data_IF_559133988276
#
_entry.id   IF_559133988276
#
_cell.length_a   1.000
_cell.length_b   1.000
_cell.length_c   1.000
_cell.angle_alpha   90.00
_cell.angle_beta   90.00
_cell.angle_gamma   90.00
#
_symmetry.space_group_name_H-M   'P 1'
#
loop_
_entity.id
_entity.type
_entity.pdbx_description
1 polymer ?
#
# COMPACT_ATOMS: atom_id res chain seq x y z
N UNK A 1 -2.03 -13.46 -24.74
CA UNK A 1 -2.03 -12.99 -23.90
C UNK A 1 -2.14 -13.74 -21.99
N UNK A 2 -1.28 -13.93 -21.73
CA UNK A 2 -0.75 -14.68 -20.18
C UNK A 2 -1.78 -14.32 -19.30
N UNK A 3 -2.87 -14.87 -18.72
CA UNK A 3 -3.49 -14.35 -17.57
C UNK A 3 -2.65 -13.87 -16.60
N UNK A 4 -2.37 -12.74 -15.64
CA UNK A 4 -1.46 -12.70 -14.34
C UNK A 4 -2.06 -13.49 -13.43
N UNK A 5 -0.73 -14.24 -12.78
CA UNK A 5 -1.33 -15.51 -11.59
C UNK A 5 -1.31 -14.19 -10.82
N UNK A 6 -2.74 -15.21 -9.98
CA UNK A 6 -2.84 -14.54 -8.54
C UNK A 6 -1.88 -13.95 -7.64
N UNK A 7 -0.89 -14.86 -7.76
CA UNK A 7 0.08 -13.88 -7.13
C UNK A 7 0.89 -13.04 -7.69
N UNK A 8 0.68 -12.68 -8.49
CA UNK A 8 1.00 -11.17 -9.17
C UNK A 8 0.04 -10.26 -9.16
N UNK A 9 -1.17 -10.63 -9.07
CA UNK A 9 -2.46 -9.79 -8.78
C UNK A 9 -2.43 -8.84 -7.32
N UNK A 10 -2.90 -10.51 -6.38
CA UNK A 10 -3.02 -9.61 -4.90
C UNK A 10 -2.63 -8.64 -4.54
N UNK A 11 -0.77 -8.10 -4.44
CA UNK A 11 -0.57 -6.80 -4.03
C UNK A 11 -1.00 -5.84 -4.59
N UNK A 12 -1.59 -5.62 -5.74
CA UNK A 12 -2.32 -4.43 -6.15
C UNK A 12 -3.66 -4.57 -5.74
N UNK A 13 -4.00 -5.92 -6.07
CA UNK A 13 -5.52 -5.57 -5.25
C UNK A 13 -5.53 -5.11 -3.70
N UNK A 14 -4.33 -5.43 -2.78
CA UNK A 14 -4.46 -5.27 -1.48
C UNK A 14 -3.71 -3.87 -1.38
N UNK A 15 -3.17 -3.30 -2.21
CA UNK A 15 -2.96 -1.88 -2.59
C UNK A 15 -4.27 -1.06 -2.71
N UNK A 16 -4.79 -1.04 -3.43
CA UNK A 16 -6.14 -0.97 -3.80
C UNK A 16 -7.09 -0.96 -2.74
N UNK A 17 -7.30 -2.16 -2.67
CA UNK A 17 -8.24 -2.29 -1.12
C UNK A 17 -7.80 -1.28 0.02
N UNK A 18 -6.54 -1.74 0.40
CA UNK A 18 -6.34 -0.50 1.27
C UNK A 18 -6.12 0.40 1.29
N UNK A 19 -6.08 1.48 0.09
CA UNK A 19 -6.72 2.48 -0.51
C UNK A 19 -7.71 3.15 0.10
N UNK A 20 -8.91 2.66 -0.35
CA UNK A 20 -10.19 2.65 -0.16
C UNK A 20 -10.45 2.08 1.43
N UNK A 21 -10.22 1.57 2.07
CA UNK A 21 -10.67 1.40 3.07
C UNK A 21 -9.73 2.51 4.10
N UNK A 22 -8.61 2.95 3.74
CA UNK A 22 -8.13 4.35 4.28
C UNK A 22 -8.84 5.46 4.65
N UNK A 23 -9.12 5.39 2.96
CA UNK A 23 -10.19 6.86 2.93
C UNK A 23 -11.30 6.87 3.54
N UNK A 24 -11.86 5.75 3.47
CA UNK A 24 -13.30 5.63 3.74
C UNK A 24 -13.04 5.86 5.58
N UNK A 25 -12.07 5.19 5.93
CA UNK A 25 -11.80 5.07 7.98
C UNK A 25 -11.93 6.65 7.90
N UNK A 26 -10.77 7.05 6.98
CA UNK A 26 -10.22 8.98 7.58
C UNK A 26 -11.76 9.46 7.43
N UNK A 27 -12.25 9.78 6.46
CA UNK A 27 -13.39 10.70 6.08
C UNK A 27 -14.65 9.98 7.28
N UNK A 28 -14.97 8.98 7.30
CA UNK A 28 -15.83 8.26 8.36
C UNK A 28 -15.50 8.49 9.79
N UNK A 29 -14.45 8.76 10.17
CA UNK A 29 -13.88 8.95 11.47
C UNK A 29 -13.94 10.27 11.55
N UNK A 30 -13.93 11.26 11.04
CA UNK A 30 -14.08 12.67 11.07
C UNK A 30 -16.00 13.12 11.36
N UNK A 31 -16.96 12.22 10.96
CA UNK A 31 -17.89 12.22 10.59
C UNK A 31 -18.74 11.88 11.78
N UNK A 32 -18.10 10.74 12.26
CA UNK A 32 -18.58 10.18 13.32
C UNK A 32 -17.94 10.91 14.87
N UNK A 33 -16.96 11.31 14.76
CA UNK A 33 -16.66 12.30 15.93
C UNK A 33 -17.06 13.56 16.24
N UNK A 34 -17.94 14.15 15.15
CA UNK A 34 -18.92 14.99 15.05
C UNK A 34 -18.20 16.18 14.77
N UNK A 35 -16.70 16.09 13.83
CA UNK A 35 -15.90 17.36 13.44
C UNK A 35 -16.57 18.12 12.71
N UNK A 36 -16.03 19.14 12.80
CA UNK A 36 -16.84 19.96 12.05
C UNK A 36 -16.64 20.41 10.75
N UNK A 37 -17.52 20.75 9.90
CA UNK A 37 -17.33 21.02 7.96
C UNK A 37 -16.09 20.77 7.67
N UNK A 38 -15.07 21.75 8.02
CA UNK A 38 -13.96 22.27 7.64
C UNK A 38 -12.61 21.22 7.46
N UNK A 39 -13.20 20.63 8.59
CA UNK A 39 -11.52 18.74 8.90
C UNK A 39 -12.92 17.96 8.42
N UNK A 40 -13.41 17.85 8.14
CA UNK A 40 -14.29 16.67 6.92
C UNK A 40 -13.47 17.14 5.53
N UNK A 41 -14.06 18.20 5.26
CA UNK A 41 -13.58 18.74 3.74
C UNK A 41 -11.74 18.06 3.87
N UNK A 42 -11.72 18.65 4.46
CA UNK A 42 -9.76 18.62 4.29
C UNK A 42 -9.48 17.31 4.04
N UNK A 43 -9.72 16.53 5.25
CA UNK A 43 -9.68 14.83 5.33
C UNK A 43 -10.27 13.94 3.88
N UNK A 44 -11.21 14.54 3.63
CA UNK A 44 -11.98 14.39 2.27
C UNK A 44 -11.07 14.75 0.59
N UNK A 45 -10.22 15.63 0.72
CA UNK A 45 -9.76 16.01 -0.42
C UNK A 45 -8.33 15.68 -0.08
N UNK A 46 -7.29 14.90 0.90
CA UNK A 46 -6.37 14.81 1.25
C UNK A 46 -6.74 12.80 0.93
N UNK A 47 -7.81 12.15 1.55
CA UNK A 47 -7.91 11.30 1.44
C UNK A 47 -8.11 10.85 -0.26
N UNK A 48 -8.67 11.80 -1.19
CA UNK A 48 -8.71 11.66 -2.27
C UNK A 48 -7.25 11.45 -3.59
N UNK A 49 -6.68 12.39 -2.64
CA UNK A 49 -5.26 12.74 -3.43
C UNK A 49 -4.48 11.42 -3.14
N UNK A 50 -4.78 11.20 -2.26
CA UNK A 50 -3.89 9.68 -1.05
C UNK A 50 -3.88 8.75 -2.29
N UNK A 51 -5.81 8.81 -2.44
CA UNK A 51 -6.37 7.15 -3.17
C UNK A 51 -6.28 7.48 -4.85
N UNK A 52 -5.99 8.71 -4.81
CA UNK A 52 -5.69 8.76 -6.64
C UNK A 52 -3.87 8.60 -7.03
N UNK A 53 -3.13 8.60 -6.12
CA UNK A 53 -1.80 8.55 -5.91
C UNK A 53 -1.73 6.79 -5.95
N UNK A 54 -2.26 5.93 -5.01
CA UNK A 54 -2.69 4.55 -4.50
C UNK A 54 -2.79 4.18 -6.36
N UNK A 55 -3.86 4.55 -6.69
CA UNK A 55 -4.47 4.47 -8.48
C UNK A 55 -3.30 4.01 -9.36
N UNK A 56 -2.91 5.23 -9.26
CA UNK A 56 -1.82 5.53 -10.18
C UNK A 56 -0.20 4.44 -9.94
N UNK A 57 -0.18 4.41 -8.87
CA UNK A 57 0.78 3.30 -8.72
C UNK A 57 0.72 1.49 -8.94
N UNK A 58 -0.61 1.72 -8.66
CA UNK A 58 -0.89 0.11 -8.96
C UNK A 58 -1.06 -0.06 -10.36
N UNK A 59 -1.39 1.09 -11.31
CA UNK A 59 -1.92 0.74 -12.42
C UNK A 59 -0.52 1.02 -13.14
N UNK A 60 0.74 1.17 -12.55
CA UNK A 60 2.26 1.51 -13.42
C UNK A 60 2.71 0.12 -12.95
N UNK A 61 2.21 -0.49 -11.81
CA UNK A 61 2.32 -1.81 -11.47
C UNK A 61 1.81 -2.75 -12.37
N UNK A 62 0.45 -2.64 -12.47
CA UNK A 62 -0.15 -3.56 -13.39
C UNK A 62 0.49 -3.92 -15.01
N UNK A 63 0.57 -2.15 -15.33
CA UNK A 63 1.36 -2.07 -16.42
C UNK A 63 2.56 -2.68 -17.06
N UNK A 64 3.45 -2.78 -15.80
CA UNK A 64 4.69 -3.59 -15.89
C UNK A 64 4.53 -5.06 -15.58
N UNK A 65 3.74 -5.61 -15.11
CA UNK A 65 3.63 -7.12 -15.00
C UNK A 65 3.03 -7.30 -16.20
N UNK A 66 2.43 -6.80 -16.80
CA UNK A 66 1.64 -7.19 -18.25
C UNK A 66 2.30 -7.06 -19.64
N UNK A 67 4.14 -6.39 -19.52
CA UNK A 67 4.96 -6.45 -20.68
C UNK A 67 5.57 -7.54 -20.15
N UNK A 68 5.96 -8.02 -21.17
CA UNK A 68 7.04 -9.53 -21.82
C UNK A 68 8.02 -8.69 -22.05
N UNK A 69 8.34 -7.26 -22.53
CA UNK A 69 9.48 -6.92 -22.90
C UNK A 69 10.43 -6.63 -21.82
N UNK A 70 11.62 -6.52 -22.10
CA UNK A 70 12.73 -5.65 -21.02
C UNK A 70 12.47 -4.57 -20.07
N UNK A 71 11.76 -3.40 -20.89
CA UNK A 71 11.07 -2.58 -20.10
C UNK A 71 9.87 -2.44 -18.85
N UNK A 72 9.95 -4.10 -18.32
CA UNK A 72 9.15 -4.68 -17.57
C UNK A 72 10.41 -4.73 -16.16
N UNK A 73 11.70 -4.27 -16.73
CA UNK A 73 12.67 -4.46 -15.22
C UNK A 73 12.79 -2.77 -14.83
N UNK A 74 12.52 -2.27 -13.70
CA UNK A 74 13.25 -1.12 -13.28
C UNK A 74 14.30 -0.52 -13.73
N UNK A 75 14.54 0.39 -14.90
CA UNK A 75 15.68 0.71 -15.42
C UNK A 75 16.65 1.38 -14.27
N UNK A 76 16.46 1.91 -12.82
CA UNK A 76 17.16 2.25 -11.65
C UNK A 76 17.00 1.34 -10.50
N UNK A 77 17.84 1.01 -9.69
CA UNK A 77 18.43 -0.02 -8.79
C UNK A 77 16.87 0.48 -7.61
N UNK A 78 16.03 -0.50 -7.49
CA UNK A 78 15.28 -0.67 -6.29
C UNK A 78 16.06 -0.45 -5.25
N UNK A 79 15.96 0.45 -3.88
CA UNK A 79 16.60 0.52 -3.27
C UNK A 79 16.45 -0.35 -2.03
N UNK A 80 17.01 -1.05 -1.22
CA UNK A 80 17.15 -2.18 -0.18
C UNK A 80 16.18 -1.22 0.53
N UNK A 81 16.85 -0.17 0.95
CA UNK A 81 16.42 0.64 2.20
C UNK A 81 15.05 0.98 1.60
N UNK A 82 14.31 1.52 0.46
CA UNK A 82 12.80 1.85 0.73
C UNK A 82 12.17 0.46 0.75
N UNK A 83 12.58 -0.79 0.32
CA UNK A 83 11.68 -1.94 0.49
C UNK A 83 11.68 -2.25 2.16
N UNK A 84 12.53 -1.98 3.00
CA UNK A 84 12.92 -1.81 4.09
C UNK A 84 12.07 -1.15 5.16
N UNK A 85 11.67 0.22 4.17
CA UNK A 85 11.06 1.25 4.82
C UNK A 85 9.40 0.87 4.78
N UNK A 86 8.79 0.42 3.93
CA UNK A 86 7.56 0.27 3.43
C UNK A 86 7.23 -0.88 4.84
N UNK A 87 8.20 -2.22 4.56
CA UNK A 87 8.31 -3.13 5.50
C UNK A 87 8.12 -2.79 6.73
N UNK A 88 9.14 -1.97 7.51
CA UNK A 88 8.68 -1.66 8.67
C UNK A 88 7.34 -0.42 8.89
N UNK A 89 7.10 0.58 8.32
CA UNK A 89 5.66 0.67 7.67
C UNK A 89 4.28 0.02 7.99
N UNK A 90 4.52 -1.12 7.18
CA UNK A 90 3.64 -2.40 7.29
C UNK A 90 3.51 -3.28 8.88
N UNK A 91 4.74 -3.30 9.57
CA UNK A 91 4.44 -3.36 10.82
C UNK A 91 4.21 -2.67 11.51
N UNK A 92 4.44 -1.40 11.73
CA UNK A 92 3.72 -0.55 12.69
C UNK A 92 2.42 -0.39 12.37
N UNK A 93 1.78 0.00 11.25
CA UNK A 93 0.37 0.13 11.07
C UNK A 93 -0.18 -1.32 10.91
N UNK A 94 0.16 -2.42 11.17
CA UNK A 94 -0.46 -3.73 11.77
C UNK A 94 -0.77 -3.74 13.26
N UNK A 95 0.22 -2.95 13.89
CA UNK A 95 0.65 -3.38 15.11
C UNK A 95 -0.35 -2.26 15.76
N UNK A 96 -0.60 -1.06 14.81
CA UNK A 96 -1.12 0.49 15.26
C UNK A 96 -2.85 -0.20 14.88
N UNK A 97 -2.97 -0.96 14.10
CA UNK A 97 -4.34 -1.53 14.11
C UNK A 97 -5.23 -2.79 14.84
N UNK A 98 -4.06 -3.48 15.43
CA UNK A 98 -4.29 -4.67 16.21
C UNK A 98 -4.46 -3.96 17.61
N UNK A 99 -3.44 -2.77 18.04
CA UNK A 99 -3.96 -2.35 19.29
C UNK A 99 -5.32 -1.72 19.28
N UNK A 100 -6.05 -1.09 18.08
CA UNK A 100 -6.91 -0.31 18.07
C UNK A 100 -7.80 -1.17 18.16
N UNK A 101 -8.00 -2.46 17.54
CA UNK A 101 -9.08 -3.43 17.51
C UNK A 101 -8.69 -3.59 18.88
N UNK A 102 -7.88 -3.97 19.64
CA UNK A 102 -8.56 -4.04 21.02
C UNK A 102 -9.18 -3.40 21.82
N UNK A 103 -8.45 -2.00 21.46
CA UNK A 103 -9.30 -0.26 22.45
C UNK A 103 -10.56 -0.93 21.53
N UNK A 104 -10.79 -0.87 20.75
CA UNK A 104 -12.00 -1.06 20.07
C UNK A 104 -13.50 -2.05 21.07
N UNK A 105 -12.64 -3.20 21.28
CA UNK A 105 -13.25 -4.31 21.89
C UNK A 105 -13.44 -4.04 23.37
N UNK A 106 -12.49 -3.77 23.86
CA UNK A 106 -12.69 -3.38 25.39
C UNK A 106 -12.97 -2.42 26.36
N UNK A 107 -13.46 -1.33 24.86
CA UNK A 107 -14.02 -0.16 25.70
C UNK A 107 -15.68 0.57 24.50
N UNK A 108 -15.84 -0.92 23.82
CA UNK A 108 -17.42 -0.72 23.26
C UNK A 108 -17.51 0.44 22.44
N UNK A 109 -16.20 1.28 22.18
CA UNK A 109 -16.54 2.69 21.41
C UNK A 109 -16.38 2.58 20.32
N UNK A 110 -17.56 2.76 19.70
CA UNK A 110 -18.27 2.54 18.03
C UNK A 110 -17.77 3.67 17.17
N UNK A 111 -17.28 4.95 18.16
CA UNK A 111 -16.75 6.31 16.94
C UNK A 111 -15.17 5.49 16.57
N UNK A 112 -13.97 4.66 17.21
CA UNK A 112 -13.09 4.04 17.00
C UNK A 112 -13.08 3.22 15.67
N UNK A 113 -14.23 2.23 15.23
CA UNK A 113 -14.29 1.41 14.52
C UNK A 113 -13.97 2.20 13.17
N UNK A 114 -13.97 3.38 12.94
CA UNK A 114 -13.88 4.16 11.63
C UNK A 114 -11.86 4.43 11.50
N UNK A 115 -11.89 4.74 12.48
CA UNK A 115 -10.41 4.78 12.45
C UNK A 115 -9.45 3.48 12.46
N UNK A 116 -10.00 2.38 13.28
CA UNK A 116 -10.11 1.01 13.37
C UNK A 116 -9.53 0.83 11.68
N UNK A 117 -10.50 1.44 10.84
CA UNK A 117 -10.81 0.73 9.15
C UNK A 117 -9.53 1.55 8.46
N UNK A 118 -9.54 2.82 9.15
CA UNK A 118 -8.49 3.28 8.20
C UNK A 118 -6.99 3.06 8.90
N UNK A 119 -6.59 2.51 9.77
CA UNK A 119 -5.45 1.61 10.23
C UNK A 119 -4.87 0.54 9.20
N UNK A 120 -6.60 -0.33 9.48
CA UNK A 120 -6.22 -1.29 9.13
C UNK A 120 -6.33 -1.67 6.97
N UNK A 121 -6.65 -0.53 6.55
CA UNK A 121 -6.87 0.07 5.34
C UNK A 121 -4.95 0.35 5.01
N UNK A 122 -4.75 0.52 5.75
CA UNK A 122 -3.18 1.71 5.54
C UNK A 122 -2.02 0.58 5.62
N UNK A 123 -2.66 -0.34 6.44
CA UNK A 123 -1.17 -1.71 6.86
C UNK A 123 -1.59 -2.75 5.38
N UNK A 124 -3.16 -2.98 4.58
CA UNK A 124 -3.04 -3.89 3.74
C UNK A 124 -2.46 -2.73 2.78
N UNK A 125 -2.22 -1.15 2.29
CA UNK A 125 -1.83 -0.51 1.23
C UNK A 125 -0.27 -0.80 1.51
N UNK A 126 0.55 -0.41 2.57
CA UNK A 126 2.11 -1.05 2.97
C UNK A 126 2.43 -2.28 2.89
N UNK A 127 1.39 -3.06 2.91
CA UNK A 127 1.95 -4.53 2.49
C UNK A 127 2.04 -4.81 1.37
N UNK A 128 0.50 -4.46 0.62
CA UNK A 128 1.03 -4.43 -1.09
C UNK A 128 1.92 -3.77 -2.29
N UNK A 129 1.88 -2.24 -1.08
CA UNK A 129 3.37 -1.58 -1.78
C UNK A 129 4.68 -2.75 -1.47
N UNK A 130 5.01 -3.12 -0.21
CA UNK A 130 6.00 -3.89 -0.15
C UNK A 130 6.29 -4.90 -0.91
N UNK A 131 5.36 -5.36 -1.25
CA UNK A 131 5.26 -6.67 -1.60
C UNK A 131 5.84 -6.28 -3.01
N UNK A 132 5.08 -5.48 -4.24
CA UNK A 132 5.26 -5.18 -5.29
C UNK A 132 6.55 -4.66 -5.85
N UNK A 133 7.03 -3.93 -4.30
CA UNK A 133 8.74 -3.03 -4.75
C UNK A 133 9.56 -4.32 -4.88
N UNK A 134 9.29 -5.18 -3.88
CA UNK A 134 10.07 -6.26 -3.36
C UNK A 134 10.51 -7.29 -4.44
N UNK A 135 9.36 -8.06 -5.53
CA UNK A 135 9.51 -8.09 -6.78
C UNK A 135 9.98 -7.46 -7.35
N UNK A 136 9.92 -5.92 -7.90
CA UNK A 136 10.51 -5.02 -8.67
C UNK A 136 12.46 -5.29 -8.41
N UNK A 137 12.44 -5.00 -7.58
CA UNK A 137 13.98 -5.56 -6.64
C UNK A 137 14.33 -6.63 -6.79
N UNK A 138 14.15 -7.77 -6.88
CA UNK A 138 13.86 -9.10 -6.97
C UNK A 138 14.18 -10.00 -8.81
N UNK A 139 13.40 -8.74 -9.78
CA UNK A 139 13.61 -8.90 -11.00
C UNK A 139 14.43 -8.22 -11.34
N UNK A 140 15.06 -6.94 -11.02
CA UNK A 140 15.84 -5.90 -11.42
C UNK A 140 17.52 -6.72 -10.73
N UNK A 141 17.20 -7.64 -9.44
CA UNK A 141 19.00 -7.99 -9.22
C UNK A 141 19.12 -10.04 -10.65
N UNK A 142 17.76 -10.37 -10.55
CA UNK A 142 17.90 -11.30 -11.24
C UNK A 142 18.44 -10.66 -12.95
N UNK A 143 18.12 -10.00 -13.55
CA UNK A 143 18.41 -9.71 -14.96
C UNK A 143 19.77 -8.85 -14.59
N UNK A 144 20.43 -7.92 -13.85
CA UNK A 144 21.64 -6.66 -13.91
C UNK A 144 22.53 -7.47 -12.86
N UNK A 145 22.14 -8.29 -12.11
CA UNK A 145 23.35 -9.60 -11.18
C UNK A 145 23.95 -10.70 -11.87
N UNK A 146 22.95 -11.14 -13.14
CA UNK A 146 23.39 -12.21 -13.88
C UNK A 146 24.76 -12.12 -15.24
N UNK A 147 24.25 -10.44 -15.47
CA UNK A 147 24.67 -9.81 -16.60
C UNK A 147 26.03 -9.51 -15.87
N UNK A 148 26.10 -8.69 -14.68
CA UNK A 148 27.23 -8.66 -14.03
C UNK A 148 29.12 -9.32 -14.69
N UNK A 149 29.96 -8.81 -15.21
CA UNK A 149 30.64 -8.82 -15.42
C UNK A 149 31.64 -9.04 -13.96
N UNK A 150 31.85 -10.67 -13.25
CA UNK A 150 32.77 -10.75 -11.72
C UNK A 150 34.19 -9.37 -12.43
N UNK A 151 34.32 -8.04 -12.57
CA UNK A 151 35.19 -7.67 -12.18
C UNK A 151 36.31 -8.31 -11.10
N UNK A 152 37.42 -9.33 -11.76
CA UNK A 152 38.57 -9.66 -10.46
C UNK A 152 39.18 -9.33 -10.46
#
# INVERSE_FOLDING_TARGET
>A
MSALGWREIWPIRAMQAGGVLTALGMVGGQVAWGSSVAPVIVTAVVSTIMLTLIWLLARGASRRLRTSSPERIPEREVGRITVLGLMVIAIVMWLVAGYGAFVAVLWRASGYIWYELAYLGLALCATGAMVVWRQARLEWLAHYRRDWPSER
#
